data_IF_439697313763
#
_entry.id   IF_439697313763
#
_cell.length_a   1.000
_cell.length_b   1.000
_cell.length_c   1.000
_cell.angle_alpha   90.00
_cell.angle_beta   90.00
_cell.angle_gamma   90.00
#
_symmetry.space_group_name_H-M   'P 1'
#
loop_
_entity.id
_entity.type
_entity.pdbx_description
1 polymer ?
#
# COMPACT_ATOMS: atom_id res chain seq x y z
N UNK A 1 28.16 9.07 56.93
CA UNK A 1 27.04 10.02 56.21
C UNK A 1 27.08 9.12 54.79
N UNK A 2 26.28 8.75 54.32
CA UNK A 2 26.01 8.54 53.10
C UNK A 2 25.02 8.59 52.17
N UNK A 3 25.78 9.23 50.85
CA UNK A 3 24.72 10.35 49.73
C UNK A 3 23.35 9.60 49.73
N UNK A 4 22.39 10.40 49.67
CA UNK A 4 21.36 9.88 48.74
C UNK A 4 21.43 9.91 47.19
N UNK A 5 21.18 9.19 46.44
CA UNK A 5 20.86 9.15 45.48
C UNK A 5 19.49 9.38 45.01
N UNK A 6 19.13 10.63 44.50
CA UNK A 6 17.92 11.24 43.82
C UNK A 6 17.93 9.74 42.62
N UNK A 7 16.73 9.17 42.59
CA UNK A 7 16.21 8.51 41.51
C UNK A 7 15.49 9.28 40.18
N UNK A 8 16.00 10.09 39.61
CA UNK A 8 15.22 10.60 38.42
C UNK A 8 14.10 9.96 37.51
N UNK A 9 13.10 9.85 37.62
CA UNK A 9 12.17 8.92 36.82
C UNK A 9 12.44 9.61 35.29
N UNK A 10 12.93 8.65 34.45
CA UNK A 10 12.37 9.19 33.29
C UNK A 10 11.26 9.03 32.92
N UNK A 11 9.89 9.23 32.61
CA UNK A 11 9.07 9.30 31.77
C UNK A 11 8.92 9.52 30.22
N UNK A 12 9.37 8.06 30.18
CA UNK A 12 9.18 7.49 28.55
C UNK A 12 7.33 8.29 28.16
N UNK A 13 7.26 9.09 27.03
CA UNK A 13 6.84 9.94 26.13
C UNK A 13 6.57 9.18 25.38
N UNK A 14 5.53 8.06 25.09
CA UNK A 14 5.32 7.27 23.95
C UNK A 14 5.07 8.13 22.70
N UNK A 15 5.72 8.28 21.61
CA UNK A 15 5.57 9.49 20.48
C UNK A 15 4.94 8.58 19.44
N UNK A 16 3.53 8.84 19.43
CA UNK A 16 2.55 8.16 18.34
C UNK A 16 2.96 9.33 17.31
N UNK A 17 3.66 8.58 16.70
CA UNK A 17 3.85 8.82 15.50
C UNK A 17 3.01 8.14 14.37
N UNK A 18 1.76 8.81 14.26
CA UNK A 18 0.72 8.49 13.33
C UNK A 18 1.31 9.13 11.74
N UNK A 19 2.35 8.54 11.43
CA UNK A 19 2.58 8.50 9.69
C UNK A 19 1.23 8.34 9.01
N UNK A 20 0.48 9.24 8.86
CA UNK A 20 -0.47 9.37 7.69
C UNK A 20 -0.01 9.32 5.95
N UNK A 21 0.71 7.88 6.32
CA UNK A 21 1.46 7.93 4.13
C UNK A 21 -0.04 7.65 3.64
N UNK A 22 -0.77 9.01 3.51
CA UNK A 22 -1.77 9.50 2.63
C UNK A 22 -0.67 9.72 1.28
N UNK A 23 -0.37 8.02 0.62
CA UNK A 23 0.02 8.30 -0.99
C UNK A 23 -1.41 8.80 -1.69
N UNK A 24 -1.61 10.32 -2.02
CA UNK A 24 -2.41 10.95 -2.58
C UNK A 24 -1.53 10.65 -4.04
N UNK A 25 -1.59 9.60 -4.98
CA UNK A 25 -1.42 9.50 -6.07
C UNK A 25 -1.59 10.19 -7.18
N UNK A 26 -1.25 11.00 -7.50
CA UNK A 26 -1.07 12.26 -8.43
C UNK A 26 -0.80 11.66 -9.84
N UNK A 27 -1.03 10.94 -10.57
CA UNK A 27 -1.55 10.17 -12.16
C UNK A 27 -1.02 11.55 -13.05
N UNK A 28 0.10 12.05 -12.92
CA UNK A 28 0.29 13.39 -14.41
C UNK A 28 0.08 12.16 -15.01
N UNK A 29 -1.21 11.61 -15.82
CA UNK A 29 -1.53 11.90 -17.12
C UNK A 29 -1.49 12.28 -17.68
N UNK A 30 -1.10 12.47 -18.89
CA UNK A 30 -1.32 13.04 -20.42
C UNK A 30 -2.73 12.96 -20.64
N UNK A 31 -3.53 14.38 -20.54
CA UNK A 31 -5.32 14.44 -21.90
C UNK A 31 -4.70 14.63 -22.63
N UNK A 32 -4.89 13.64 -23.50
CA UNK A 32 -5.98 13.53 -24.90
C UNK A 32 -7.44 14.36 -24.57
N UNK A 33 -7.66 15.39 -25.32
CA UNK A 33 -8.73 15.67 -25.54
C UNK A 33 -9.75 14.61 -25.37
N UNK A 34 -10.61 14.46 -24.64
CA UNK A 34 -11.71 13.03 -24.29
C UNK A 34 -12.72 14.16 -25.18
N UNK A 35 -13.87 13.21 -26.16
CA UNK A 35 -14.54 14.11 -26.87
C UNK A 35 -15.75 13.97 -25.10
N UNK A 36 -15.86 15.43 -24.98
CA UNK A 36 -17.27 16.07 -23.97
C UNK A 36 -17.69 14.83 -23.05
N UNK A 37 -16.82 14.37 -21.80
CA UNK A 37 -17.33 13.78 -20.84
C UNK A 37 -18.17 14.27 -20.18
N UNK A 38 -19.16 13.02 -20.13
CA UNK A 38 -20.45 13.20 -18.97
C UNK A 38 -19.84 13.42 -17.61
N UNK A 39 -20.07 14.26 -16.87
CA UNK A 39 -19.89 14.97 -15.76
C UNK A 39 -19.79 14.05 -14.56
N UNK A 40 -18.50 13.43 -14.38
CA UNK A 40 -18.49 12.39 -13.30
C UNK A 40 -20.17 12.30 -12.26
N UNK A 41 -20.46 11.36 -12.02
CA UNK A 41 -21.92 11.72 -11.12
C UNK A 41 -21.65 12.02 -9.63
N UNK A 42 -22.40 12.77 -8.64
CA UNK A 42 -22.57 12.94 -7.22
C UNK A 42 -22.11 11.39 -6.40
N UNK A 43 -22.60 10.14 -6.98
CA UNK A 43 -22.27 8.70 -6.90
C UNK A 43 -22.15 8.19 -7.72
N UNK A 44 -21.20 6.78 -7.65
CA UNK A 44 -21.49 5.68 -8.85
C UNK A 44 -22.11 4.29 -7.77
N UNK A 45 -22.71 3.85 -8.58
CA UNK A 45 -22.70 2.22 -7.32
C UNK A 45 -21.20 1.12 -7.73
N UNK A 46 -21.38 0.76 -6.48
CA UNK A 46 -20.54 -0.64 -6.12
C UNK A 46 -21.05 -1.41 -5.93
N UNK A 47 -20.89 -2.40 -6.73
CA UNK A 47 -21.57 -3.75 -6.67
C UNK A 47 -20.59 -5.04 -5.07
N UNK A 48 -20.40 -4.38 -4.53
CA UNK A 48 -20.11 -5.59 -3.44
C UNK A 48 -20.29 -6.79 -3.55
N UNK A 49 -19.97 -8.23 -3.74
CA UNK A 49 -20.37 -9.49 -4.10
C UNK A 49 -19.68 -10.43 -3.00
N UNK A 50 -20.01 -11.38 -2.69
CA UNK A 50 -19.22 -12.03 -1.92
C UNK A 50 -19.36 -13.67 -2.19
N UNK A 51 -17.94 -13.92 -3.06
CA UNK A 51 -17.76 -15.54 -3.56
C UNK A 51 -16.44 -15.89 -2.65
N UNK A 52 -16.41 -15.85 -1.09
CA UNK A 52 -15.57 -16.21 0.05
C UNK A 52 -15.77 -17.58 -0.19
N UNK A 53 -16.70 -18.35 -0.33
CA UNK A 53 -17.53 -19.25 -0.10
C UNK A 53 -17.06 -19.92 1.77
N UNK A 54 -17.53 -18.51 2.91
CA UNK A 54 -16.67 -18.67 3.92
C UNK A 54 -18.94 -17.90 4.63
N UNK A 55 -18.93 -19.05 5.66
CA UNK A 55 -20.40 -18.42 6.24
C UNK A 55 -20.57 -17.58 6.99
N UNK A 56 -19.35 -16.55 7.46
CA UNK A 56 -19.79 -15.56 8.50
C UNK A 56 -20.10 -14.57 8.12
N UNK A 57 -21.06 -14.13 8.64
CA UNK A 57 -21.62 -12.74 8.59
C UNK A 57 -20.42 -11.43 7.40
N UNK A 58 -20.61 -10.78 6.82
CA UNK A 58 -19.54 -9.97 6.56
C UNK A 58 -20.05 -8.24 6.97
N UNK A 59 -18.84 -7.94 7.35
CA UNK A 59 -19.33 -6.13 7.45
C UNK A 59 -18.46 -5.45 6.74
N UNK A 60 -19.11 -4.21 5.78
CA UNK A 60 -18.21 -3.49 5.29
C UNK A 60 -18.61 -2.00 5.52
N UNK A 61 -17.31 -1.51 5.80
CA UNK A 61 -17.12 -0.45 5.87
C UNK A 61 -16.67 1.14 4.98
N UNK A 62 -17.61 2.52 4.49
CA UNK A 62 -16.76 3.53 3.31
C UNK A 62 -16.15 4.48 4.07
N UNK A 63 -14.55 4.51 4.86
CA UNK A 63 -14.06 5.21 5.35
C UNK A 63 -13.32 6.46 4.75
N UNK A 64 -13.15 7.73 5.18
CA UNK A 64 -12.48 8.44 4.51
C UNK A 64 -12.75 9.84 4.90
N UNK A 65 -12.49 10.33 3.61
CA UNK A 65 -12.80 12.34 3.36
C UNK A 65 -13.31 12.38 2.26
N UNK A 66 -14.70 13.36 2.72
CA UNK A 66 -15.61 13.68 1.74
C UNK A 66 -14.88 15.39 0.87
N UNK A 67 -14.53 14.84 -0.08
CA UNK A 67 -14.18 16.00 -1.27
C UNK A 67 -14.14 17.48 -1.37
N UNK A 68 -15.71 17.23 -1.06
CA UNK A 68 -16.66 18.70 -0.95
C UNK A 68 -16.18 20.02 0.31
N UNK A 69 -15.74 18.61 1.50
CA UNK A 69 -15.40 19.59 2.63
C UNK A 69 -14.52 19.24 3.24
N UNK A 70 -13.48 18.37 2.44
CA UNK A 70 -12.54 17.96 3.41
C UNK A 70 -12.65 17.10 4.60
N UNK A 71 -13.95 16.73 4.86
CA UNK A 71 -14.02 16.68 6.57
C UNK A 71 -14.06 14.63 6.37
N UNK A 72 -13.35 14.41 7.76
CA UNK A 72 -13.33 12.64 7.47
C UNK A 72 -14.31 12.72 8.41
N UNK A 73 -14.55 11.12 7.64
CA UNK A 73 -16.24 10.63 7.94
C UNK A 73 -16.26 9.45 7.64
N UNK A 74 -17.28 8.60 7.48
CA UNK A 74 -18.05 7.47 6.74
C UNK A 74 -18.88 7.47 5.67
N UNK A 75 -19.60 7.38 4.70
CA UNK A 75 -20.34 6.77 3.91
C UNK A 75 -21.63 5.41 4.19
N UNK A 76 -22.86 5.57 4.01
CA UNK A 76 -23.53 4.62 4.58
C UNK A 76 -24.07 4.03 3.22
N UNK A 77 -24.78 3.06 2.56
CA UNK A 77 -24.98 2.53 1.75
C UNK A 77 -25.53 3.17 0.62
N UNK A 78 -26.48 4.12 1.19
CA UNK A 78 -27.16 5.22 -0.17
C UNK A 78 -25.96 6.17 -0.33
N UNK A 79 -24.75 6.31 0.27
CA UNK A 79 -23.36 7.28 -0.30
C UNK A 79 -24.13 8.83 0.85
N UNK A 80 -24.95 8.90 1.86
CA UNK A 80 -24.68 10.06 2.40
C UNK A 80 -23.51 9.97 3.52
N UNK A 81 -22.91 10.90 2.90
CA UNK A 81 -21.57 11.40 4.39
C UNK A 81 -21.97 11.68 5.90
N UNK A 82 -21.25 10.74 6.68
CA UNK A 82 -21.61 11.23 8.16
C UNK A 82 -19.92 11.75 8.64
N UNK A 83 -19.89 13.09 8.79
CA UNK A 83 -18.73 13.14 9.70
C UNK A 83 -18.30 12.28 10.81
N UNK A 84 -17.43 12.45 11.47
CA UNK A 84 -16.75 11.66 13.02
C UNK A 84 -17.06 13.02 13.28
N UNK A 85 -17.38 12.43 14.79
CA UNK A 85 -17.14 13.22 16.02
C UNK A 85 -16.04 13.42 16.41
N UNK A 86 -15.76 14.45 17.25
CA UNK A 86 -14.03 14.88 17.54
C UNK A 86 -13.44 13.81 18.16
N UNK A 87 -12.36 13.62 17.72
CA UNK A 87 -11.57 12.84 18.21
C UNK A 87 -10.86 13.33 19.65
N UNK A 88 -10.05 12.57 20.21
CA UNK A 88 -9.28 12.82 21.43
C UNK A 88 -7.79 12.81 21.21
N UNK A 89 -6.60 13.70 22.16
CA UNK A 89 -5.57 13.46 22.33
C UNK A 89 -5.19 11.82 22.62
N UNK A 90 -5.71 11.42 23.58
CA UNK A 90 -5.75 9.64 23.45
C UNK A 90 -7.22 9.50 22.73
N UNK A 91 -6.86 8.63 21.91
CA UNK A 91 -7.80 8.30 20.75
C UNK A 91 -9.34 7.44 21.60
N UNK A 92 -9.76 8.35 21.41
CA UNK A 92 -11.57 7.42 21.66
C UNK A 92 -12.41 6.81 20.67
N UNK A 93 -13.26 5.65 20.92
CA UNK A 93 -14.03 5.06 20.25
C UNK A 93 -14.66 6.14 19.46
N UNK A 94 -14.77 4.89 17.96
CA UNK A 94 -15.72 5.94 16.63
C UNK A 94 -17.00 5.13 16.50
N UNK A 95 -18.14 5.96 16.80
CA UNK A 95 -18.97 5.39 15.93
C UNK A 95 -19.04 4.22 15.29
N UNK A 96 -20.50 3.16 15.53
CA UNK A 96 -20.48 2.44 14.38
C UNK A 96 -20.81 2.60 12.82
N UNK A 97 -19.93 2.14 11.99
CA UNK A 97 -19.84 2.79 10.88
C UNK A 97 -20.25 1.45 9.70
N UNK A 98 -20.27 -0.10 10.46
CA UNK A 98 -20.77 -1.01 9.76
C UNK A 98 -22.12 -1.14 8.94
N UNK A 99 -21.75 -1.28 7.45
CA UNK A 99 -22.74 -1.53 6.43
C UNK A 99 -22.51 -3.93 6.58
N UNK A 100 -24.53 -4.11 6.96
CA UNK A 100 -24.19 -5.38 6.84
C UNK A 100 -23.94 -5.63 5.39
N UNK A 101 -22.77 -6.61 5.02
CA UNK A 101 -22.00 -6.85 3.56
C UNK A 101 -23.06 -8.07 3.29
N UNK A 102 -23.13 -8.63 2.11
CA UNK A 102 -24.04 -9.60 1.82
C UNK A 102 -22.97 -11.25 2.11
N UNK A 103 -24.08 -12.23 2.48
CA UNK A 103 -24.16 -13.33 2.31
C UNK A 103 -23.35 -14.32 1.21
N UNK A 104 -22.95 -15.34 1.66
CA UNK A 104 -21.40 -15.71 0.49
C UNK A 104 -23.22 -15.93 -0.63
N UNK A 105 -22.44 -15.84 -2.12
CA UNK A 105 -23.33 -16.40 -3.21
C UNK A 105 -24.19 -15.32 -3.63
N UNK A 106 -23.84 -14.12 -2.54
CA UNK A 106 -24.80 -12.87 -2.86
C UNK A 106 -23.94 -11.80 -3.41
N UNK A 107 -24.61 -10.51 -3.71
CA UNK A 107 -24.19 -9.78 -4.00
C UNK A 107 -25.26 -8.80 -3.08
N UNK A 108 -24.46 -7.11 -3.09
CA UNK A 108 -24.94 -6.05 -2.44
C UNK A 108 -24.63 -4.72 -3.29
N UNK A 109 -25.39 -3.98 -3.50
CA UNK A 109 -25.04 -2.05 -4.02
C UNK A 109 -24.92 -1.43 -2.76
N UNK A 110 -23.45 -0.65 -2.93
CA UNK A 110 -23.52 0.47 -2.02
C UNK A 110 -23.21 1.67 -3.28
N UNK A 111 -23.73 2.97 -2.72
CA UNK A 111 -23.03 4.15 -3.59
C UNK A 111 -21.97 4.83 -2.82
N UNK A 112 -21.06 4.57 -4.23
CA UNK A 112 -19.81 5.65 -3.68
C UNK A 112 -19.46 7.35 -3.66
N UNK A 113 -20.15 7.71 -3.05
CA UNK A 113 -19.73 9.67 -3.19
C UNK A 113 -18.44 10.05 -3.69
N UNK A 114 -18.14 11.19 -4.21
CA UNK A 114 -16.72 11.73 -4.12
C UNK A 114 -16.47 11.99 -2.89
N UNK A 115 -15.28 11.35 -2.58
CA UNK A 115 -14.42 10.60 -2.34
C UNK A 115 -13.19 10.20 -2.03
N UNK A 116 -12.16 10.39 -0.98
CA UNK A 116 -11.21 9.54 -0.89
C UNK A 116 -10.77 8.68 0.23
N UNK A 117 -10.63 7.22 0.39
CA UNK A 117 -10.59 6.74 1.44
C UNK A 117 -10.35 5.03 1.23
N UNK A 118 -10.69 4.28 2.14
CA UNK A 118 -11.09 2.83 2.08
C UNK A 118 -12.37 2.35 2.08
N UNK A 119 -12.25 1.30 1.67
CA UNK A 119 -13.57 0.30 1.50
C UNK A 119 -13.20 -1.04 2.61
N UNK A 120 -13.48 -1.11 3.66
CA UNK A 120 -12.84 -2.28 4.53
C UNK A 120 -13.80 -3.31 4.67
N UNK A 121 -13.12 -4.53 4.75
CA UNK A 121 -14.44 -5.50 4.80
C UNK A 121 -13.90 -6.52 5.99
N UNK A 122 -15.08 -7.09 6.73
CA UNK A 122 -14.58 -8.18 7.72
C UNK A 122 -15.38 -9.47 7.91
N UNK A 123 -14.66 -10.24 8.26
CA UNK A 123 -15.76 -12.00 8.52
C UNK A 123 -15.89 -11.92 10.12
N UNK A 124 -17.09 -12.05 10.52
CA UNK A 124 -17.69 -12.20 11.59
C UNK A 124 -17.33 -11.73 12.56
N UNK A 125 -16.54 -10.10 12.88
CA UNK A 125 -16.76 -9.77 13.80
C UNK A 125 -16.53 -8.24 13.08
N UNK A 126 -17.15 -7.20 13.77
CA UNK A 126 -16.94 -5.65 13.16
C UNK A 126 -15.21 -5.35 13.66
N UNK A 127 -15.02 -4.39 12.73
CA UNK A 127 -13.81 -3.67 13.10
C UNK A 127 -14.02 -2.67 14.36
N UNK A 128 -12.79 -2.58 14.95
CA UNK A 128 -12.57 -1.33 15.93
C UNK A 128 -11.94 -0.18 15.79
N UNK A 129 -12.57 0.80 15.68
CA UNK A 129 -11.65 2.15 14.96
C UNK A 129 -12.01 2.83 15.91
N UNK A 130 -10.48 4.27 16.11
CA UNK A 130 -10.86 4.99 17.09
C UNK A 130 -10.29 6.18 16.55
N UNK A 131 -10.83 7.72 16.88
CA UNK A 131 -10.37 9.01 16.78
C UNK A 131 -9.09 9.74 17.78
N UNK A 132 -8.71 9.92 16.92
CA UNK A 132 -7.56 10.68 17.31
C UNK A 132 -7.67 11.98 17.10
N UNK A 133 -7.03 13.21 17.58
CA UNK A 133 -7.37 14.81 17.65
C UNK A 133 -7.60 14.74 16.03
N UNK A 134 -6.30 14.50 15.10
CA UNK A 134 -6.59 14.69 13.83
C UNK A 134 -6.94 13.67 12.98
N UNK A 135 -8.27 12.54 13.69
CA UNK A 135 -9.22 11.95 12.45
C UNK A 135 -9.04 10.41 12.80
N UNK A 136 -9.42 9.77 11.77
CA UNK A 136 -9.79 8.35 12.37
C UNK A 136 -7.93 7.77 12.63
N UNK A 137 -8.10 6.85 13.48
CA UNK A 137 -6.65 6.19 13.49
C UNK A 137 -6.72 4.76 12.70
N UNK A 138 -5.70 5.01 11.75
CA UNK A 138 -5.87 3.17 11.02
C UNK A 138 -5.67 2.18 11.77
N UNK A 139 -5.73 0.86 11.54
CA UNK A 139 -5.64 -0.48 12.24
C UNK A 139 -3.98 -0.48 11.71
N UNK A 140 -3.73 -0.71 13.04
CA UNK A 140 -2.13 -0.90 12.99
C UNK A 140 -1.42 -2.39 13.62
N UNK A 141 -1.95 -3.85 12.77
CA UNK A 141 -2.28 -5.07 13.34
C UNK A 141 -0.98 -5.81 13.13
N UNK A 142 0.10 -5.22 13.22
CA UNK A 142 1.68 -5.28 13.16
C UNK A 142 1.69 -5.76 14.94
N UNK A 143 0.64 -4.11 15.80
CA UNK A 143 0.99 -4.87 17.14
C UNK A 143 0.41 -5.44 17.62
N UNK A 144 0.91 -5.77 18.47
CA UNK A 144 0.21 -7.12 19.52
C UNK A 144 -1.50 -6.75 19.70
N UNK A 145 -1.22 -5.61 20.54
CA UNK A 145 -2.22 -4.65 21.54
C UNK A 145 -3.36 -4.22 20.26
N UNK A 146 -3.45 -4.29 18.96
CA UNK A 146 -4.28 -4.00 18.54
C UNK A 146 -5.27 -4.42 18.08
N UNK A 147 -6.87 -3.73 18.45
CA UNK A 147 -7.99 -4.61 19.01
C UNK A 147 -8.37 -5.32 17.52
N UNK A 148 -8.28 -4.83 16.40
CA UNK A 148 -8.34 -5.68 14.96
C UNK A 148 -7.53 -6.87 14.97
N UNK A 149 -6.59 -6.91 15.67
CA UNK A 149 -5.43 -8.34 15.88
C UNK A 149 -6.22 -9.56 15.05
N UNK A 150 -6.73 -10.15 16.08
CA UNK A 150 -7.45 -11.47 15.46
C UNK A 150 -8.91 -11.49 15.02
N UNK A 151 -9.48 -10.05 13.96
CA UNK A 151 -10.10 -10.42 13.06
C UNK A 151 -9.72 -10.46 12.15
N UNK A 152 -10.41 -11.90 10.79
CA UNK A 152 -10.09 -11.62 9.78
C UNK A 152 -10.82 -10.71 8.79
N UNK A 153 -9.91 -9.64 8.23
CA UNK A 153 -10.76 -8.68 7.48
C UNK A 153 -9.48 -8.08 6.15
N UNK A 154 -10.04 -7.35 5.18
CA UNK A 154 -8.91 -6.11 4.29
C UNK A 154 -9.90 -5.48 4.08
N UNK A 155 -9.09 -4.08 2.89
CA UNK A 155 -9.51 -3.30 2.81
C UNK A 155 -9.42 -2.71 1.34
N UNK A 156 -9.94 -2.14 0.53
CA UNK A 156 -10.14 -2.26 -1.09
C UNK A 156 -9.67 -0.22 -0.75
N UNK A 157 -8.21 0.53 -1.32
CA UNK A 157 -8.54 1.70 -1.34
C UNK A 157 -9.01 2.66 -2.77
N UNK A 158 -9.68 3.83 -2.92
CA UNK A 158 -10.35 4.21 -3.45
C UNK A 158 -10.23 6.01 -3.59
N UNK A 159 -10.79 6.61 -4.91
CA UNK A 159 -10.94 7.81 -4.90
C UNK A 159 -11.75 8.23 -6.07
N UNK A 160 -12.81 8.80 -6.13
CA UNK A 160 -13.76 9.23 -6.60
C UNK A 160 -14.17 10.64 -6.46
N UNK A 161 -13.87 11.34 -7.75
CA UNK A 161 -13.58 12.90 -8.42
C UNK A 161 -14.15 12.87 -9.16
N UNK A 162 -14.02 14.30 -9.32
CA UNK A 162 -15.04 15.04 -11.09
C UNK A 162 -13.64 14.32 -12.03
N UNK A 163 -12.66 13.99 -11.63
CA UNK A 163 -11.56 13.00 -12.61
C UNK A 163 -11.65 12.17 -12.99
N UNK A 164 -12.59 11.57 -12.51
CA UNK A 164 -12.81 9.57 -12.40
C UNK A 164 -13.16 8.76 -11.25
N UNK A 165 -12.61 7.89 -11.41
CA UNK A 165 -11.96 6.66 -10.03
C UNK A 165 -10.76 6.04 -10.23
N UNK A 166 -10.23 5.86 -8.97
CA UNK A 166 -8.68 5.50 -8.62
C UNK A 166 -9.25 4.24 -7.44
N UNK A 167 -9.29 2.34 -8.35
CA UNK A 167 -9.77 1.66 -7.08
C UNK A 167 -8.66 0.32 -7.31
N UNK A 168 -7.96 0.28 -5.73
CA UNK A 168 -6.79 -0.66 -6.11
C UNK A 168 -7.33 -2.19 -5.17
N UNK A 169 -6.76 -3.30 -5.67
CA UNK A 169 -6.32 -4.62 -4.43
C UNK A 169 -4.69 -3.93 -3.93
N UNK A 170 -4.76 -4.07 -2.48
CA UNK A 170 -3.19 -3.40 -2.27
C UNK A 170 -3.06 -4.37 -0.32
N UNK A 171 -1.87 -5.05 -1.00
CA UNK A 171 -0.48 -5.64 -0.03
C UNK A 171 0.24 -4.52 0.46
N UNK A 172 -0.02 -3.87 0.34
CA UNK A 172 1.46 -2.84 1.35
C UNK A 172 1.58 -3.07 2.45
N UNK A 173 0.78 -3.33 3.38
CA UNK A 173 0.71 -3.42 4.52
C UNK A 173 0.44 -5.27 5.18
N UNK A 174 -0.02 -5.55 4.10
CA UNK A 174 -0.17 -6.92 4.44
C UNK A 174 -0.94 -7.98 3.42
N UNK A 175 -0.64 -9.08 3.30
CA UNK A 175 -1.61 -10.17 2.52
C UNK A 175 -2.66 -10.71 3.13
N UNK A 176 -3.99 -10.39 3.12
CA UNK A 176 -4.95 -11.40 4.00
C UNK A 176 -6.14 -11.90 3.37
N UNK A 177 -7.47 -11.78 3.35
CA UNK A 177 -9.00 -11.99 3.08
C UNK A 177 -8.50 -11.34 1.44
N UNK A 178 -8.86 -12.71 0.26
CA UNK A 178 -8.46 -12.51 -0.64
C UNK A 178 -9.67 -11.47 -1.49
N UNK A 179 -9.28 -10.78 -2.56
CA UNK A 179 -10.50 -9.79 -2.90
C UNK A 179 -9.93 -9.04 -4.18
N UNK A 180 -10.83 -8.95 -5.47
CA UNK A 180 -10.45 -8.55 -6.33
C UNK A 180 -11.62 -6.64 -6.74
N UNK A 181 -11.31 -6.05 -7.58
CA UNK A 181 -11.28 -4.78 -7.73
C UNK A 181 -11.91 -4.54 -9.16
N UNK A 182 -13.00 -3.65 -9.55
CA UNK A 182 -13.05 -3.45 -10.93
C UNK A 182 -13.64 -2.27 -10.98
N UNK A 183 -13.63 -1.33 -12.16
CA UNK A 183 -14.65 -0.36 -12.68
C UNK A 183 -14.96 -0.43 -14.53
N UNK A 184 -16.41 -0.48 -14.69
CA UNK A 184 -16.98 -0.24 -15.62
C UNK A 184 -17.24 0.85 -16.09
N UNK A 185 -16.84 1.30 -17.63
CA UNK A 185 -16.40 2.18 -18.24
C UNK A 185 -17.90 2.37 -19.05
N UNK A 186 -18.12 3.21 -19.72
CA UNK A 186 -19.31 4.14 -20.64
C UNK A 186 -19.55 2.99 -21.71
N UNK A 187 -18.35 2.32 -22.17
CA UNK A 187 -18.66 1.44 -23.34
C UNK A 187 -19.16 0.23 -23.28
N UNK A 188 -19.50 0.03 -21.61
CA UNK A 188 -19.68 -1.22 -20.89
C UNK A 188 -18.42 -2.65 -20.82
N UNK A 189 -17.26 -1.95 -21.30
CA UNK A 189 -16.13 -2.69 -21.04
C UNK A 189 -15.82 -2.70 -19.21
N UNK A 190 -15.03 -3.83 -18.86
CA UNK A 190 -14.78 -3.78 -17.62
C UNK A 190 -12.98 -4.14 -17.17
N UNK A 191 -12.44 -3.19 -16.76
CA UNK A 191 -11.00 -3.48 -15.96
C UNK A 191 -11.11 -3.92 -14.85
N UNK A 192 -10.24 -4.71 -14.33
CA UNK A 192 -10.49 -5.47 -12.89
C UNK A 192 -8.65 -6.04 -12.81
N UNK A 193 -8.92 -5.83 -11.42
CA UNK A 193 -7.07 -6.45 -11.32
C UNK A 193 -7.00 -7.44 -9.65
N UNK A 194 -6.56 -7.63 -8.97
CA UNK A 194 -6.10 -8.21 -7.48
C UNK A 194 -6.95 -9.51 -7.36
N UNK A 195 -7.46 -10.27 -8.34
CA UNK A 195 -7.56 -11.69 -8.32
C UNK A 195 -6.56 -12.60 -8.69
N UNK A 196 -6.41 -13.61 -7.39
CA UNK A 196 -5.19 -14.49 -7.00
C UNK A 196 -5.90 -15.49 -8.32
N UNK A 197 -4.82 -16.10 -8.88
CA UNK A 197 -4.86 -17.48 -9.78
C UNK A 197 -5.38 -18.54 -8.60
N UNK A 198 -6.01 -19.54 -9.36
CA UNK A 198 -6.29 -20.85 -8.20
C UNK A 198 -5.65 -21.38 -7.57
N UNK A 199 -5.57 -21.44 -6.59
CA UNK A 199 -4.87 -22.38 -5.29
C UNK A 199 -3.66 -20.71 -4.64
N UNK A 200 -4.08 -19.91 -5.31
CA UNK A 200 -2.99 -18.68 -5.40
C UNK A 200 -3.04 -18.33 -3.61
N UNK A 201 -4.00 -18.25 -3.14
CA UNK A 201 -4.24 -17.92 -1.70
C UNK A 201 -3.12 -18.85 -0.90
N UNK A 202 -3.50 -20.30 -0.94
CA UNK A 202 -2.20 -20.82 -0.20
C UNK A 202 -1.16 -20.94 -0.92
N UNK A 203 -1.28 -21.29 -1.89
CA UNK A 203 0.79 -20.55 -2.49
C UNK A 203 1.26 -19.69 -2.41
N UNK A 204 0.47 -18.63 -1.79
CA UNK A 204 1.09 -17.31 -2.04
C UNK A 204 1.74 -17.68 0.11
N UNK A 205 0.95 -18.19 0.69
CA UNK A 205 1.43 -18.28 2.34
C UNK A 205 2.41 -19.85 2.31
N UNK A 206 2.29 -20.85 1.84
CA UNK A 206 3.25 -21.92 1.00
C UNK A 206 4.41 -21.26 1.08
N UNK A 207 4.75 -20.55 0.16
CA UNK A 207 6.24 -20.21 -0.86
C UNK A 207 6.58 -19.55 0.79
N UNK A 208 5.82 -18.39 1.32
CA UNK A 208 6.30 -17.56 2.49
C UNK A 208 7.02 -18.26 3.47
N UNK A 209 6.10 -19.11 3.76
CA UNK A 209 6.60 -19.70 5.22
C UNK A 209 7.87 -20.96 4.48
N UNK A 210 8.22 -21.59 3.37
CA UNK A 210 8.98 -21.95 2.95
C UNK A 210 10.31 -21.10 3.00
N UNK A 211 10.48 -19.66 2.67
CA UNK A 211 11.42 -18.75 2.83
C UNK A 211 12.43 -18.76 3.67
N UNK A 212 13.58 -19.00 3.57
CA UNK A 212 14.42 -18.82 4.28
C UNK A 212 14.71 -17.36 5.18
N UNK A 213 15.07 -17.06 5.56
CA UNK A 213 15.79 -15.59 6.67
C UNK A 213 14.35 -14.80 7.30
N UNK A 214 13.43 -16.32 8.04
CA UNK A 214 12.50 -15.14 8.98
C UNK A 214 11.25 -14.68 8.14
N UNK A 215 10.82 -15.30 6.63
CA UNK A 215 9.79 -14.65 6.04
C UNK A 215 8.84 -15.22 6.70
N UNK A 216 8.93 -16.69 7.52
CA UNK A 216 8.39 -17.54 7.80
C UNK A 216 7.24 -16.84 9.01
N UNK A 217 7.91 -16.04 9.81
CA UNK A 217 7.82 -15.04 10.60
C UNK A 217 6.34 -14.16 10.73
N UNK A 218 6.57 -13.70 9.47
CA UNK A 218 5.44 -12.85 8.69
C UNK A 218 3.99 -12.83 9.37
N UNK A 219 3.71 -14.12 8.82
CA UNK A 219 2.80 -15.00 8.74
C UNK A 219 1.96 -15.00 10.54
N UNK A 220 0.47 -14.51 10.86
CA UNK A 220 0.15 -14.06 12.07
C UNK A 220 -0.73 -15.20 11.64
N UNK A 221 -1.19 -16.30 12.75
CA UNK A 221 -2.18 -17.32 12.71
C UNK A 221 -2.90 -17.27 13.93
N UNK A 222 -3.93 -17.38 14.08
CA UNK A 222 -5.09 -17.91 15.00
C UNK A 222 -4.39 -19.23 15.99
N UNK A 223 -4.62 -18.88 16.98
CA UNK A 223 -4.32 -20.00 18.53
C UNK A 223 -5.30 -21.16 17.67
N UNK A 224 -6.23 -21.06 16.88
CA UNK A 224 -6.71 -22.75 16.43
C UNK A 224 -6.57 -22.77 14.92
N UNK A 225 -5.09 -22.46 14.28
CA UNK A 225 -4.75 -22.77 13.01
C UNK A 225 -5.03 -22.01 12.14
N UNK A 226 -5.90 -21.06 12.18
CA UNK A 226 -6.59 -19.97 10.95
C UNK A 226 -5.32 -19.17 10.74
N UNK A 227 -4.87 -19.20 9.42
CA UNK A 227 -3.92 -18.30 9.28
C UNK A 227 -4.49 -16.43 8.85
N UNK A 228 -4.38 -15.83 9.33
CA UNK A 228 -5.14 -14.32 9.36
C UNK A 228 -4.53 -13.44 8.21
N UNK A 229 -3.44 -13.76 8.40
CA UNK A 229 -2.34 -12.39 7.11
C UNK A 229 -0.75 -12.85 7.51
N UNK A 230 -0.65 -12.14 6.56
CA UNK A 230 1.09 -12.19 6.21
C UNK A 230 1.57 -10.63 6.02
N UNK A 231 1.91 -10.05 7.20
CA UNK A 231 2.56 -8.71 7.10
C UNK A 231 3.54 -8.36 6.79
N UNK A 232 3.47 -7.42 5.63
CA UNK A 232 4.36 -7.32 4.57
C UNK A 232 5.86 -6.36 5.64
N UNK A 233 7.36 -6.73 4.83
CA UNK A 233 7.77 -7.02 5.43
C UNK A 233 8.53 -5.53 6.10
N UNK A 234 8.72 -4.24 5.89
CA UNK A 234 8.80 -3.52 6.88
C UNK A 234 7.97 -3.86 7.91
N UNK A 235 6.50 -3.64 8.04
CA UNK A 235 5.98 -4.23 9.70
C UNK A 235 6.82 -5.22 9.86
N UNK A 236 7.27 -6.24 9.32
CA UNK A 236 7.54 -7.42 9.82
C UNK A 236 9.15 -6.70 10.48
N UNK A 237 9.93 -6.18 10.24
CA UNK A 237 11.21 -5.48 10.43
C UNK A 237 10.84 -4.70 11.53
N UNK A 238 9.87 -3.79 11.84
CA UNK A 238 9.20 -3.07 12.99
C UNK A 238 9.14 -3.83 14.06
N UNK A 239 8.25 -4.73 13.91
CA UNK A 239 7.46 -5.75 14.78
C UNK A 239 8.79 -7.46 15.43
N UNK A 240 9.98 -7.28 14.70
CA UNK A 240 11.00 -8.34 14.80
C UNK A 240 10.63 -9.52 14.48
N UNK A 241 10.16 -9.35 13.74
CA UNK A 241 9.58 -10.88 12.95
C UNK A 241 10.64 -11.07 11.97
N UNK A 242 11.34 -9.95 11.02
CA UNK A 242 12.36 -9.95 10.26
C UNK A 242 13.60 -9.08 10.91
N UNK A 243 14.69 -9.51 10.58
CA UNK A 243 16.04 -9.19 10.84
C UNK A 243 16.16 -7.67 9.96
N UNK A 244 16.16 -6.94 11.02
CA UNK A 244 16.45 -5.40 10.49
C UNK A 244 17.36 -5.09 9.04
N UNK A 245 18.62 -6.13 9.32
CA UNK A 245 19.39 -6.54 8.07
C UNK A 245 19.59 -6.96 6.90
N UNK A 246 18.19 -7.62 6.84
CA UNK A 246 18.04 -8.68 5.88
C UNK A 246 18.12 -8.18 4.07
N UNK A 247 18.18 -6.88 3.86
CA UNK A 247 18.79 -6.22 2.84
C UNK A 247 19.88 -5.73 2.80
N UNK A 248 21.15 -5.57 3.74
CA UNK A 248 22.07 -5.11 3.83
C UNK A 248 22.98 -5.70 2.76
N UNK A 249 23.11 -6.92 2.39
CA UNK A 249 24.12 -7.64 1.58
C UNK A 249 23.49 -7.03 0.24
N UNK A 250 22.36 -6.78 0.03
CA UNK A 250 21.92 -6.51 -1.57
C UNK A 250 22.11 -4.89 -1.68
N UNK A 251 22.20 -4.13 -0.75
CA UNK A 251 22.47 -2.70 -0.54
C UNK A 251 24.23 -2.46 -0.57
N UNK A 252 24.72 -2.90 0.29
CA UNK A 252 26.06 -2.99 -0.03
C UNK A 252 26.58 -2.79 -1.51
N UNK A 253 26.12 -3.97 -2.35
CA UNK A 253 26.91 -4.35 -3.21
C UNK A 253 26.39 -3.28 -4.08
N UNK A 254 24.93 -2.60 -4.18
CA UNK A 254 24.73 -1.49 -4.97
C UNK A 254 25.36 0.07 -4.55
N UNK A 255 25.78 0.00 -3.44
CA UNK A 255 26.55 0.87 -3.25
C UNK A 255 27.98 1.09 -3.60
N UNK A 256 28.12 -0.24 -3.54
CA UNK A 256 29.82 -0.42 -4.10
C UNK A 256 29.87 -0.23 -5.38
N UNK A 257 29.02 -0.85 -6.22
CA UNK A 257 29.02 -0.48 -7.62
C UNK A 257 29.27 1.04 -8.21
N UNK A 258 27.92 1.46 -7.77
CA UNK A 258 28.23 2.90 -7.95
C UNK A 258 28.67 4.26 -7.59
N UNK A 259 29.81 3.23 -6.76
CA UNK A 259 31.09 4.18 -6.22
C UNK A 259 31.93 4.77 -7.45
N UNK A 260 32.05 3.78 -8.19
CA UNK A 260 32.84 3.95 -9.41
C UNK A 260 31.72 3.38 -11.15
N UNK A 261 30.79 4.09 -11.02
CA UNK A 261 30.11 4.01 -11.90
C UNK A 261 29.13 4.52 -12.24
N UNK A 262 28.06 5.22 -12.92
CA UNK A 262 26.49 5.90 -12.36
C UNK A 262 25.90 5.02 -13.10
N UNK A 263 24.66 5.88 -11.81
CA UNK A 263 23.10 4.95 -12.52
C UNK A 263 22.52 6.58 -12.64
N UNK A 264 21.89 5.97 -14.11
CA UNK A 264 20.89 6.68 -14.73
C UNK A 264 19.82 6.95 -14.40
N UNK A 265 18.56 7.61 -13.67
CA UNK A 265 17.46 7.59 -13.56
C UNK A 265 16.94 9.04 -14.35
N UNK A 266 15.80 8.38 -14.98
CA UNK A 266 14.66 8.89 -15.66
C UNK A 266 13.06 8.90 -14.77
N UNK A 267 12.68 9.23 -14.28
CA UNK A 267 11.26 9.27 -13.33
C UNK A 267 10.51 9.76 -14.06
N UNK A 268 10.47 10.16 -15.06
CA UNK A 268 9.25 10.61 -15.48
C UNK A 268 8.97 10.06 -17.02
N UNK A 269 7.99 9.08 -17.11
CA UNK A 269 7.78 8.50 -17.90
C UNK A 269 7.38 8.88 -20.01
N UNK A 270 6.43 9.94 -19.18
CA UNK A 270 6.34 10.95 -20.45
C UNK A 270 7.56 12.28 -20.43
N UNK A 271 8.63 12.64 -20.04
CA UNK A 271 9.41 13.15 -19.95
C UNK A 271 10.55 12.34 -20.51
N UNK A 272 11.22 11.52 -20.97
CA UNK A 272 12.20 10.98 -21.00
C UNK A 272 13.47 11.35 -21.27
N UNK A 273 13.70 13.00 -21.37
CA UNK A 273 14.57 13.44 -21.86
C UNK A 273 15.16 14.06 -20.79
N UNK A 274 14.22 13.89 -19.20
CA UNK A 274 14.51 14.62 -17.86
C UNK A 274 15.25 13.20 -17.43
N UNK A 275 16.82 13.38 -16.75
CA UNK A 275 17.67 12.35 -16.36
C UNK A 275 18.44 12.78 -15.17
N UNK A 276 18.85 12.27 -14.27
CA UNK A 276 19.50 12.58 -13.37
C UNK A 276 20.55 11.12 -12.77
N UNK A 277 21.48 11.32 -12.53
CA UNK A 277 22.78 10.54 -12.53
C UNK A 277 23.26 10.79 -11.29
N UNK A 278 23.10 9.37 -10.92
CA UNK A 278 23.49 8.81 -9.50
C UNK A 278 25.25 8.48 -9.24
N UNK A 279 25.97 9.02 -8.42
CA UNK A 279 27.27 8.77 -8.18
C UNK A 279 27.25 8.59 -6.90
N UNK A 280 28.00 7.63 -5.83
CA UNK A 280 28.46 7.56 -4.27
C UNK A 280 29.77 8.02 -4.36
N UNK A 281 30.11 8.74 -3.06
CA UNK A 281 30.83 9.47 -2.81
C UNK A 281 31.28 9.44 -0.99
N UNK A 282 32.23 9.00 -0.84
CA UNK A 282 32.49 8.42 0.69
C UNK A 282 30.82 7.89 1.02
N UNK A 283 30.09 8.25 1.81
CA UNK A 283 28.80 7.85 2.50
C UNK A 283 27.84 8.07 1.59
N UNK A 284 27.53 8.80 0.63
CA UNK A 284 26.68 9.99 0.35
C UNK A 284 26.66 9.61 -1.43
N UNK A 285 25.06 8.84 -2.00
CA UNK A 285 25.01 8.83 -3.56
C UNK A 285 24.03 10.47 -3.91
N UNK A 286 25.10 10.79 -4.49
CA UNK A 286 24.90 12.36 -4.94
C UNK A 286 24.41 11.83 -6.22
N UNK A 287 23.11 13.11 -6.46
CA UNK A 287 22.44 13.04 -8.06
C UNK A 287 22.65 14.62 -8.61
N UNK A 288 22.99 14.18 -9.35
CA UNK A 288 23.39 15.56 -10.65
C UNK A 288 22.56 15.52 -11.96
N UNK A 289 21.83 16.57 -12.06
CA UNK A 289 21.13 17.18 -13.40
C UNK A 289 21.91 16.71 -14.75
N UNK A 290 21.61 17.24 -15.71
CA UNK A 290 22.27 17.13 -16.86
C UNK A 290 23.47 18.14 -16.93
N UNK A 291 23.33 19.17 -16.50
CA UNK A 291 24.19 20.29 -16.09
C UNK A 291 25.29 19.95 -15.45
N UNK A 292 25.17 19.07 -14.09
CA UNK A 292 26.19 18.66 -13.56
C UNK A 292 25.93 19.37 -12.42
N UNK A 293 24.94 19.81 -11.99
CA UNK A 293 24.79 20.73 -10.46
C UNK A 293 23.84 18.98 -9.54
N UNK A 294 24.87 18.98 -8.44
CA UNK A 294 23.91 18.34 -7.37
C UNK A 294 22.67 18.84 -6.87
N UNK A 295 21.32 17.91 -7.26
CA UNK A 295 20.11 18.46 -7.02
C UNK A 295 19.03 17.44 -5.81
N UNK A 296 20.06 16.64 -5.44
CA UNK A 296 19.30 15.54 -4.04
C UNK A 296 20.72 14.43 -4.18
N UNK A 297 20.77 13.87 -2.84
CA UNK A 297 21.59 13.01 -2.19
C UNK A 297 20.97 12.18 -1.06
N UNK A 298 21.21 10.51 -1.11
CA UNK A 298 20.93 9.94 -0.17
C UNK A 298 21.90 8.60 0.22
N UNK A 299 21.44 9.33 1.79
CA UNK A 299 22.18 7.97 2.77
C UNK A 299 21.77 6.44 2.44
N UNK A 300 23.22 5.38 2.96
CA UNK A 300 22.58 4.69 2.85
C UNK A 300 21.19 4.07 3.28
N UNK A 301 20.15 3.17 2.34
CA UNK A 301 19.41 3.18 3.29
C UNK A 301 19.60 1.60 4.16
N UNK A 302 18.76 1.64 4.86
CA UNK A 302 18.23 0.00 5.55
C UNK A 302 17.45 -0.94 4.83
N UNK A 303 17.21 -1.83 5.52
CA UNK A 303 16.04 -2.98 4.88
C UNK A 303 14.55 -1.89 4.92
N UNK A 304 14.20 -1.36 6.28
CA UNK A 304 13.02 -0.64 6.79
C UNK A 304 13.11 0.59 5.79
N UNK A 305 13.90 1.46 5.31
CA UNK A 305 13.75 2.04 4.60
C UNK A 305 13.65 1.87 3.31
N UNK A 306 13.81 0.27 3.17
CA UNK A 306 13.37 0.02 1.21
C UNK A 306 12.17 -0.59 1.45
N UNK A 307 11.68 -1.16 2.31
CA UNK A 307 10.32 -1.72 2.27
C UNK A 307 9.42 -1.14 2.27
N UNK A 308 9.53 0.19 3.19
CA UNK A 308 8.58 1.02 3.87
C UNK A 308 8.57 2.29 2.57
N UNK A 309 9.98 1.95 1.36
CA UNK A 309 10.02 3.40 0.84
C UNK A 309 9.47 4.81 1.70
N UNK A 310 10.38 4.65 2.36
CA UNK A 310 10.59 6.06 3.58
C UNK A 310 12.04 6.03 4.06
N UNK A 311 11.94 7.08 5.18
CA UNK A 311 13.40 7.23 5.66
C UNK A 311 14.20 7.70 4.96
N UNK A 312 14.89 7.00 4.67
CA UNK A 312 16.39 7.28 4.15
C UNK A 312 15.73 7.15 2.69
N UNK A 313 14.72 6.88 2.28
CA UNK A 313 14.32 6.78 0.88
C UNK A 313 12.78 7.88 1.08
N UNK A 314 12.67 8.73 1.53
CA UNK A 314 11.61 9.66 1.59
C UNK A 314 11.13 9.84 0.58
N UNK A 315 10.16 10.20 -0.27
CA UNK A 315 9.71 10.33 -1.36
C UNK A 315 8.60 11.39 -1.27
N UNK A 316 9.20 12.96 -0.99
CA UNK A 316 8.00 14.27 -0.62
C UNK A 316 7.20 14.18 -2.28
N UNK A 317 6.69 15.44 -2.40
CA UNK A 317 5.77 15.86 -3.49
C UNK A 317 6.19 17.13 -4.06
N UNK A 318 7.51 16.43 -4.73
CA UNK A 318 8.34 17.62 -5.35
C UNK A 318 8.24 16.62 -7.00
N UNK A 319 9.29 17.49 -7.81
CA UNK A 319 9.37 17.25 -9.25
C UNK A 319 10.82 16.84 -9.29
N UNK A 320 11.75 16.30 -8.35
CA UNK A 320 13.10 15.86 -8.06
C UNK A 320 13.58 14.68 -7.32
N UNK A 321 13.42 14.99 -5.89
CA UNK A 321 13.50 14.00 -5.00
C UNK A 321 12.19 12.99 -5.31
N UNK A 322 11.48 13.34 -5.08
CA UNK A 322 10.03 12.16 -4.78
C UNK A 322 10.46 11.35 -6.05
N UNK A 323 10.28 11.56 -7.48
CA UNK A 323 10.93 10.94 -8.55
C UNK A 323 11.63 10.18 -8.11
N UNK A 324 13.21 10.60 -8.03
CA UNK A 324 13.75 9.82 -7.72
C UNK A 324 13.91 8.86 -6.94
N UNK A 325 13.48 8.55 -5.59
CA UNK A 325 13.31 8.19 -4.86
C UNK A 325 12.25 7.28 -5.05
N UNK A 326 11.25 7.42 -5.69
CA UNK A 326 10.07 6.64 -6.46
C UNK A 326 11.01 5.39 -7.09
N UNK A 327 12.01 5.64 -8.07
CA UNK A 327 12.33 4.96 -8.88
C UNK A 327 13.81 3.89 -8.26
N UNK A 328 14.26 4.69 -7.57
CA UNK A 328 14.90 4.12 -6.29
C UNK A 328 14.42 2.94 -5.68
N UNK A 329 13.35 3.20 -4.89
CA UNK A 329 12.57 2.30 -4.21
C UNK A 329 12.49 0.99 -4.67
N UNK A 330 11.91 1.17 -5.79
CA UNK A 330 11.07 -0.01 -6.81
C UNK A 330 12.48 -0.66 -7.27
N UNK A 331 13.58 -0.16 -7.74
CA UNK A 331 14.26 -0.89 -7.80
C UNK A 331 15.33 -1.66 -6.90
N UNK A 332 15.61 -1.41 -5.53
CA UNK A 332 15.71 -2.19 -4.33
C UNK A 332 15.11 -3.35 -4.33
N UNK A 333 13.57 -2.79 -3.60
CA UNK A 333 12.52 -3.67 -3.84
C UNK A 333 12.15 -4.85 -4.74
N UNK A 334 12.58 -4.52 -5.96
CA UNK A 334 12.71 -5.09 -7.20
C UNK A 334 13.87 -5.81 -7.47
N UNK A 335 14.89 -5.84 -6.84
CA UNK A 335 16.47 -6.20 -7.14
C UNK A 335 17.17 -6.01 -8.30
N UNK A 336 16.99 -4.79 -8.93
CA UNK A 336 17.17 -4.83 -10.04
C UNK A 336 18.56 -3.96 -10.38
N UNK A 337 18.74 -3.00 -9.21
CA UNK A 337 19.82 -1.60 -9.30
C UNK A 337 21.19 -2.11 -9.69
N UNK A 338 21.25 -3.47 -9.38
CA UNK A 338 22.96 -4.71 -9.73
C UNK A 338 22.46 -4.85 -11.00
N UNK A 339 21.74 -5.12 -11.70
CA UNK A 339 21.76 -5.42 -13.36
C UNK A 339 21.58 -4.33 -14.17
N UNK A 340 21.11 -3.79 -13.71
CA UNK A 340 20.25 -2.45 -15.19
C UNK A 340 20.41 -1.12 -14.19
N UNK A 341 21.46 -0.30 -14.90
CA UNK A 341 22.31 0.86 -14.55
C UNK A 341 21.09 2.39 -14.96
N UNK A 342 20.52 1.75 -15.86
CA UNK A 342 19.12 3.00 -16.59
C UNK A 342 17.80 2.54 -15.51
N UNK A 343 17.68 3.28 -14.75
CA UNK A 343 16.27 3.17 -13.88
C UNK A 343 15.20 4.06 -14.33
N UNK A 344 14.07 3.99 -14.41
CA UNK A 344 13.78 2.20 -13.86
C UNK A 344 13.41 1.17 -14.75
N UNK A 345 13.27 -0.06 -14.62
CA UNK A 345 13.47 -0.77 -15.43
C UNK A 345 11.97 -0.68 -16.68
N UNK A 346 12.37 -1.23 -18.00
CA UNK A 346 11.72 -1.25 -18.90
C UNK A 346 10.47 -2.21 -19.31
N UNK A 347 10.64 -3.50 -18.21
CA UNK A 347 10.01 -4.56 -17.95
C UNK A 347 10.45 -5.48 -16.63
N UNK A 348 9.40 -6.47 -16.41
CA UNK A 348 9.11 -7.23 -14.85
C UNK A 348 10.33 -8.32 -15.45
N UNK A 349 11.07 -8.70 -16.48
CA UNK A 349 11.83 -10.01 -16.66
C UNK A 349 12.83 -10.36 -15.86
N UNK A 350 13.57 -8.49 -15.63
CA UNK A 350 14.58 -8.90 -13.83
C UNK A 350 14.30 -8.99 -12.82
N UNK A 351 13.07 -8.74 -13.08
CA UNK A 351 12.40 -8.51 -11.40
C UNK A 351 12.75 -9.36 -9.95
N UNK A 352 13.28 -9.47 -9.05
CA UNK A 352 13.82 -10.48 -7.48
C UNK A 352 14.05 -11.37 -7.78
N UNK A 353 15.57 -11.08 -9.03
CA UNK A 353 16.33 -12.30 -9.10
C UNK A 353 17.42 -12.54 -8.27
N UNK A 354 18.21 -11.72 -7.64
CA UNK A 354 18.60 -11.58 -6.52
C UNK A 354 18.27 -12.15 -5.50
N UNK A 355 19.19 -13.27 -4.60
CA UNK A 355 18.54 -13.81 -3.94
C UNK A 355 18.71 -13.38 -2.55
N UNK A 356 18.41 -12.12 -2.57
CA UNK A 356 18.41 -11.09 -1.10
C UNK A 356 17.68 -9.88 -2.21
N UNK A 357 16.14 -9.99 -2.26
CA UNK A 357 15.14 -9.20 -2.55
C UNK A 357 14.12 -9.06 -1.74
N UNK A 358 13.13 -8.24 -2.19
CA UNK A 358 11.45 -8.10 -1.43
C UNK A 358 10.81 -9.86 -1.53
N UNK A 359 10.88 -10.73 -1.31
CA UNK A 359 10.84 -12.46 -1.29
C UNK A 359 8.89 -11.70 -1.32
N UNK A 360 8.08 -11.43 0.14
CA UNK A 360 6.82 -11.08 0.18
C UNK A 360 6.57 -10.23 -1.48
N UNK A 361 7.06 -9.71 -1.99
CA UNK A 361 6.17 -9.13 -3.19
C UNK A 361 6.07 -9.59 -4.16
N UNK A 362 7.62 -10.47 -4.47
CA UNK A 362 8.03 -11.52 -5.21
C UNK A 362 6.60 -12.49 -5.30
N UNK A 363 6.50 -13.23 -4.15
CA UNK A 363 5.58 -14.16 -4.06
C UNK A 363 4.02 -13.45 -4.38
N UNK A 364 3.78 -12.37 -4.01
CA UNK A 364 2.42 -12.40 -4.31
C UNK A 364 2.00 -11.65 -5.70
N UNK A 365 2.87 -10.91 -6.55
CA UNK A 365 3.00 -11.14 -7.62
C UNK A 365 3.26 -11.90 -8.31
N UNK A 366 3.54 -13.23 -7.68
CA UNK A 366 3.56 -14.82 -8.89
C UNK A 366 2.14 -15.65 -8.41
N UNK A 367 1.39 -15.09 -7.28
CA UNK A 367 0.04 -15.47 -7.43
C UNK A 367 -1.07 -14.92 -7.83
N UNK A 368 -0.75 -13.53 -8.39
CA UNK A 368 -1.94 -12.85 -8.83
C UNK A 368 -2.02 -13.25 -10.45
N UNK A 369 -3.68 -13.52 -11.16
CA UNK A 369 -3.97 -13.65 -12.41
C UNK A 369 -3.21 -12.74 -13.71
N UNK A 370 -3.22 -11.20 -13.73
CA UNK A 370 -2.76 -10.22 -13.99
C UNK A 370 -0.97 -9.92 -13.97
N UNK A 371 -0.47 -11.07 -12.95
CA UNK A 371 0.58 -10.94 -12.50
C UNK A 371 1.06 -9.35 -12.09
N UNK A 372 0.09 -7.98 -11.43
CA UNK A 372 -0.19 -6.96 -11.01
C UNK A 372 -0.63 -6.91 -9.30
N UNK A 373 0.32 -6.71 -8.71
CA UNK A 373 -0.05 -6.02 -7.12
C UNK A 373 0.73 -5.11 -6.74
N UNK A 374 0.13 -4.42 -5.59
CA UNK A 374 0.43 -3.49 -4.70
C UNK A 374 1.52 -3.98 -3.61
N UNK A 375 2.52 -4.94 -3.99
CA UNK A 375 3.27 -5.43 -3.02
C UNK A 375 4.44 -4.69 -1.99
N UNK A 376 4.65 -3.42 -2.42
CA UNK A 376 5.41 -2.36 -1.88
C UNK A 376 4.57 -0.87 -2.20
N UNK A 377 4.86 0.11 -1.57
CA UNK A 377 4.35 1.43 -2.04
C UNK A 377 4.23 2.34 -3.46
N UNK A 378 5.68 1.58 -3.85
CA UNK A 378 5.90 2.80 -5.32
C UNK A 378 6.36 1.11 -6.15
N UNK A 379 5.31 0.27 -6.22
CA UNK A 379 4.54 -0.89 -6.97
C UNK A 379 4.51 -0.27 -8.03
N UNK A 380 3.95 0.86 -8.22
CA UNK A 380 3.28 1.78 -9.48
C UNK A 380 4.31 1.77 -10.71
N UNK A 381 5.64 1.97 -10.04
CA UNK A 381 7.07 2.47 -10.32
C UNK A 381 6.61 1.20 -12.20
N UNK A 382 6.54 1.83 -13.41
CA UNK A 382 6.69 0.73 -14.55
C UNK A 382 5.16 -0.07 -14.87
N UNK A 383 4.19 0.55 -14.09
CA UNK A 383 2.90 0.12 -14.15
C UNK A 383 2.75 -1.32 -13.74
N UNK A 384 3.15 -1.77 -12.61
CA UNK A 384 2.83 -3.34 -11.69
C UNK A 384 2.34 -3.34 -10.97
N UNK A 385 1.02 -2.14 -10.49
CA UNK A 385 0.82 -2.40 -9.83
C UNK A 385 -1.10 -2.99 -9.98
N UNK A 386 -1.63 -3.11 -8.60
CA UNK A 386 -2.95 -3.70 -9.59
C UNK A 386 -3.79 -2.38 -9.02
N UNK A 387 -4.31 -1.34 -9.57
CA UNK A 387 -5.02 -0.36 -9.65
C UNK A 387 -5.46 -0.44 -10.90
N UNK A 388 -6.96 -0.07 -11.30
CA UNK A 388 -7.81 0.33 -12.38
C UNK A 388 -8.03 2.17 -12.19
N UNK A 389 -8.84 2.25 -13.45
CA UNK A 389 -9.14 3.91 -13.51
C UNK A 389 -9.73 3.85 -14.74
N UNK A 390 -10.51 4.71 -14.05
CA UNK A 390 -11.68 5.31 -15.44
C UNK A 390 -11.70 6.78 -15.59
N UNK A 391 -12.23 7.66 -16.30
CA UNK A 391 -12.41 9.42 -16.15
C UNK A 391 -14.10 9.34 -15.98
N UNK A 392 -14.55 8.58 -16.81
CA UNK A 392 -15.83 8.60 -16.41
C UNK A 392 -16.78 7.61 -16.44
N UNK A 393 -16.70 6.84 -14.86
CA UNK A 393 -16.86 5.55 -14.36
C UNK A 393 -18.00 5.63 -14.26
N UNK A 394 -18.46 4.42 -14.84
CA UNK A 394 -20.42 3.93 -14.56
C UNK A 394 -20.59 3.48 -13.18
N UNK A 395 -19.71 2.29 -12.48
CA UNK A 395 -19.80 1.24 -11.88
C UNK A 395 -18.42 0.77 -11.06
N UNK A 396 -18.31 0.99 -10.16
CA UNK A 396 -17.27 -0.07 -9.38
C UNK A 396 -17.68 -1.44 -8.81
N UNK A 397 -16.39 -2.46 -8.55
CA UNK A 397 -16.82 -3.83 -8.35
C UNK A 397 -15.83 -4.06 -6.77
N UNK A 398 -16.46 -4.68 -6.24
CA UNK A 398 -15.21 -5.27 -5.15
C UNK A 398 -16.09 -6.75 -5.34
N UNK A 399 -15.40 -7.73 -5.13
CA UNK A 399 -15.56 -9.05 -4.71
C UNK A 399 -14.87 -9.51 -3.84
N UNK A 400 -15.28 -10.59 -3.12
CA UNK A 400 -14.64 -11.27 -1.79
C UNK A 400 -14.34 -12.47 -2.50
N UNK A 401 -13.11 -13.22 -2.39
CA UNK A 401 -12.87 -14.21 -3.44
C UNK A 401 -12.21 -15.13 -2.33
N UNK A 402 -12.47 -16.63 -3.02
CA UNK A 402 -12.22 -17.61 -2.58
C UNK A 402 -10.82 -17.55 -1.39
N UNK A 403 -11.12 -18.56 -0.33
CA UNK A 403 -9.59 -18.40 0.16
C UNK A 403 -8.56 -19.81 -0.21
N UNK A 404 -8.63 -19.89 -1.18
CA UNK A 404 -7.95 -21.07 -3.04
C UNK A 404 -6.55 -20.74 -3.10
#
# INVERSE_FOLDING_TARGET
MSPRHRRTRIRLIPLAAAALIGTTVTVVGASDPDPASAAVPATIPLTFTNNSARGEQVYVYNLGTELSTGRQGWADANGTFHPWPAGGSTPVPAPDAAITGPANGRSMTVRLPKFSGRIYFSYGQKLVFKLATGGLVQPAVQNPSDPNRNILFNWSEYTLNDSGLWINSTQVDMVSAPYAVGVKRPDGTVANTGRLKPGGYRGFYDALRGQPGGWANLIQTRADGTVLRALAPGHGVEAGALPSGVMNDYINRVWAKYATSTLTVTPFANQPSVKYHGRVSGNVMNFTNSAGAVVTSFQKPDSDSVFGCYKHLDAPNDQVRGPISRTLCAGYNRSTLLTNPNQPDTSSAGFYKDAVTNHYSRKIHAQMADGKAYGFAFDDVGAHESLVHDGDPRQAYITLDPFD
#
